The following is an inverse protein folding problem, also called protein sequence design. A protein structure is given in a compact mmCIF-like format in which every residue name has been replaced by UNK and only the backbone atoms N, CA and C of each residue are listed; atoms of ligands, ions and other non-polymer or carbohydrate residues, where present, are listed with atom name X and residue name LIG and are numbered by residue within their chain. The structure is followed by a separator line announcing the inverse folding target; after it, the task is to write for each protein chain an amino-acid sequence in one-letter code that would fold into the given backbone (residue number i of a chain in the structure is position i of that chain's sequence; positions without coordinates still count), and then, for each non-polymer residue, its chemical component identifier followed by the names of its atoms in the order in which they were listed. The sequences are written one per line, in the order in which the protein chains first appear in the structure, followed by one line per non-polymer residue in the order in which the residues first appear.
data_IF_999732441961
#
_entry.id   IF_999732441961
#
_cell.length_a   1.000
_cell.length_b   1.000
_cell.length_c   1.000
_cell.angle_alpha   90.00
_cell.angle_beta   90.00
_cell.angle_gamma   90.00
#
_symmetry.space_group_name_H-M   'P 1'
#
loop_
_entity.id
_entity.type
_entity.pdbx_description
1 polymer ?
#
# COMPACT_ATOMS: atom_id res chain seq x y z
N UNK A 1 -33.53 -44.95 0.91
CA UNK A 1 -34.47 -44.55 2.10
C UNK A 1 -34.37 -42.73 2.67
N UNK A 2 -35.06 -42.27 2.19
CA UNK A 2 -35.92 -41.30 2.71
C UNK A 2 -35.61 -40.32 3.14
N UNK A 3 -35.85 -39.11 1.66
CA UNK A 3 -36.44 -37.34 1.89
C UNK A 3 -36.91 -37.17 3.65
N UNK A 4 -36.14 -35.91 4.01
CA UNK A 4 -36.67 -34.49 4.41
C UNK A 4 -36.70 -33.27 4.21
N UNK A 5 -37.58 -33.19 3.08
CA UNK A 5 -37.63 -31.22 2.99
C UNK A 5 -38.72 -30.84 3.64
N UNK A 6 -38.34 -29.54 4.02
CA UNK A 6 -39.31 -28.93 5.29
C UNK A 6 -38.87 -27.43 4.37
N UNK A 7 -40.32 -26.74 3.84
CA UNK A 7 -40.45 -25.88 3.25
C UNK A 7 -40.55 -24.67 4.40
N UNK A 8 -40.36 -23.77 4.49
CA UNK A 8 -41.27 -22.62 5.13
C UNK A 8 -41.52 -21.19 3.97
N UNK A 9 -42.61 -21.31 4.14
CA UNK A 9 -43.33 -20.13 3.27
C UNK A 9 -42.96 -18.69 3.45
N UNK A 10 -42.73 -17.58 2.09
CA UNK A 10 -43.43 -16.94 2.34
C UNK A 10 -44.82 -16.08 2.54
N UNK A 11 -44.79 -14.83 3.87
CA UNK A 11 -45.87 -13.95 3.85
C UNK A 11 -45.45 -12.71 4.82
N UNK A 12 -45.22 -11.88 4.06
CA UNK A 12 -45.54 -10.55 3.37
C UNK A 12 -46.93 -9.86 4.65
N UNK A 13 -46.57 -8.68 5.45
CA UNK A 13 -47.75 -8.37 5.93
C UNK A 13 -47.40 -6.44 5.72
N UNK A 14 -48.38 -5.77 5.27
CA UNK A 14 -48.16 -4.43 5.23
C UNK A 14 -48.20 -3.36 6.04
N UNK A 15 -48.03 -2.46 5.98
CA UNK A 15 -48.53 -0.66 6.18
C UNK A 15 -48.78 -0.28 7.84
N UNK A 16 -48.33 1.01 8.11
CA UNK A 16 -48.96 1.67 8.80
C UNK A 16 -48.87 3.14 8.73
N UNK A 17 -49.45 3.73 8.82
CA UNK A 17 -49.40 5.30 8.14
C UNK A 17 -49.02 6.31 9.10
N UNK A 18 -48.33 7.68 8.50
CA UNK A 18 -48.85 8.77 8.54
C UNK A 18 -49.24 9.32 9.89
N UNK A 19 -47.97 10.07 10.72
CA UNK A 19 -48.67 11.92 11.18
C UNK A 19 -48.06 12.42 10.59
N UNK A 20 -48.07 13.92 10.37
CA UNK A 20 -47.74 15.09 10.34
C UNK A 20 -48.62 15.82 11.72
N UNK A 21 -47.32 16.14 12.33
CA UNK A 21 -47.76 17.63 13.01
C UNK A 21 -46.47 18.93 12.60
N UNK A 22 -47.35 19.80 11.63
CA UNK A 22 -46.84 20.84 11.93
C UNK A 22 -47.35 21.95 12.83
N UNK A 23 -46.20 23.25 13.40
CA UNK A 23 -46.64 24.19 14.49
C UNK A 23 -45.34 24.81 14.19
N UNK A 24 -45.92 26.10 13.39
CA UNK A 24 -46.27 27.46 13.76
C UNK A 24 -44.84 28.26 14.33
N UNK A 25 -44.28 29.19 13.37
CA UNK A 25 -43.67 30.73 13.58
C UNK A 25 -44.46 31.22 14.98
N UNK A 26 -43.08 31.91 15.69
CA UNK A 26 -43.32 33.08 16.35
C UNK A 26 -42.36 34.08 16.58
N UNK A 27 -42.76 35.13 15.46
CA UNK A 27 -41.00 36.16 15.44
C UNK A 27 -41.77 37.18 16.88
N UNK A 28 -40.47 37.63 17.49
CA UNK A 28 -40.42 38.81 18.23
C UNK A 28 -39.14 39.14 18.23
N UNK A 29 -39.21 40.43 18.21
CA UNK A 29 -38.06 41.50 17.40
C UNK A 29 -37.74 42.04 18.88
N UNK A 30 -36.46 42.43 18.85
CA UNK A 30 -35.97 43.65 19.08
C UNK A 30 -34.21 43.25 19.82
N UNK A 31 -33.89 44.71 18.97
CA UNK A 31 -32.72 45.79 19.64
C UNK A 31 -31.53 45.02 19.57
N UNK A 32 -30.40 45.31 18.69
CA UNK A 32 -29.26 46.55 19.22
C UNK A 32 -27.76 45.54 19.70
N UNK A 33 -27.07 45.31 18.73
CA UNK A 33 -25.48 44.72 19.32
C UNK A 33 -24.16 44.53 18.31
N UNK A 34 -24.05 45.24 17.77
CA UNK A 34 -23.03 45.01 16.81
C UNK A 34 -21.58 44.33 17.61
N UNK A 35 -21.31 43.38 17.45
CA UNK A 35 -19.82 42.71 17.88
C UNK A 35 -19.30 42.28 16.32
N UNK A 36 -18.66 42.35 15.72
CA UNK A 36 -17.55 42.09 14.75
C UNK A 36 -17.42 40.64 15.14
N UNK A 37 -17.81 39.44 15.20
CA UNK A 37 -17.09 38.34 15.28
C UNK A 37 -16.74 37.91 14.11
N UNK A 38 -15.29 37.73 14.32
CA UNK A 38 -14.47 37.20 12.69
C UNK A 38 -15.15 35.91 12.13
N UNK A 39 -15.69 35.78 11.17
CA UNK A 39 -16.16 34.58 10.26
C UNK A 39 -14.36 33.76 9.75
N UNK A 40 -13.98 32.78 10.82
CA UNK A 40 -13.17 31.72 10.22
C UNK A 40 -14.23 30.54 9.17
N UNK A 41 -13.43 31.09 8.32
CA UNK A 41 -13.84 29.69 7.65
C UNK A 41 -13.48 28.48 8.26
N UNK A 42 -14.71 27.64 8.68
CA UNK A 42 -14.46 26.40 9.10
C UNK A 42 -13.69 25.60 7.95
N UNK A 43 -12.63 25.11 7.79
CA UNK A 43 -12.02 24.38 6.93
C UNK A 43 -12.69 23.33 7.13
N UNK A 44 -13.20 22.24 6.11
CA UNK A 44 -13.34 21.23 6.31
C UNK A 44 -12.16 20.52 7.24
N UNK A 45 -12.56 20.16 8.62
CA UNK A 45 -11.66 19.22 9.19
C UNK A 45 -11.57 17.77 8.77
N UNK A 46 -9.77 18.22 8.19
CA UNK A 46 -9.72 16.68 7.55
C UNK A 46 -9.38 15.65 8.62
N UNK A 47 -10.28 14.22 8.64
CA UNK A 47 -11.00 13.57 10.07
C UNK A 47 -9.73 13.22 10.19
N UNK A 48 -8.39 12.82 9.85
CA UNK A 48 -7.06 12.58 9.84
C UNK A 48 -7.03 11.88 11.49
N UNK A 49 -6.31 10.80 12.18
CA UNK A 49 -5.50 10.84 13.25
C UNK A 49 -4.43 11.22 13.37
N UNK A 50 -3.87 12.58 14.21
CA UNK A 50 -2.58 13.24 14.70
C UNK A 50 -1.89 11.43 15.09
N UNK A 51 -0.46 12.18 15.21
CA UNK A 51 -0.10 11.45 16.06
C UNK A 51 -0.24 11.32 17.97
N UNK A 52 -0.70 12.28 18.30
CA UNK A 52 -1.08 12.46 19.71
C UNK A 52 -2.36 11.49 19.86
N UNK A 53 -3.15 11.37 18.38
CA UNK A 53 -4.88 11.23 18.40
C UNK A 53 -4.44 9.19 18.83
N UNK A 54 -3.27 8.86 17.48
CA UNK A 54 -2.79 7.32 17.89
C UNK A 54 -2.22 7.37 19.69
N UNK A 55 -1.01 8.11 19.78
CA UNK A 55 -1.11 7.97 21.05
C UNK A 55 -2.39 7.71 21.86
N UNK A 56 -3.16 8.17 22.00
CA UNK A 56 -4.05 8.67 23.20
C UNK A 56 -4.76 7.15 22.86
N UNK A 57 -5.03 6.71 21.36
CA UNK A 57 -5.79 5.50 20.91
C UNK A 57 -5.01 4.09 21.44
N UNK A 58 -3.59 4.47 21.81
CA UNK A 58 -3.22 3.28 21.93
C UNK A 58 -3.26 2.44 20.76
N UNK A 59 -3.24 2.62 19.55
CA UNK A 59 -2.99 1.61 18.91
C UNK A 59 -2.92 2.50 17.38
N UNK A 60 -1.68 2.15 16.55
CA UNK A 60 -1.66 2.63 14.99
C UNK A 60 -1.94 1.76 13.78
N UNK A 61 -2.78 1.76 12.79
CA UNK A 61 -3.46 1.14 11.91
C UNK A 61 -2.15 1.69 10.67
N UNK A 62 -1.73 0.54 9.83
CA UNK A 62 -0.60 0.23 9.26
C UNK A 62 -1.48 -0.69 8.12
N UNK A 63 -0.87 -0.13 7.02
CA UNK A 63 -1.82 -0.50 5.56
C UNK A 63 0.03 -1.48 5.28
N UNK A 64 -0.31 -2.17 4.57
CA UNK A 64 0.56 -3.66 3.65
C UNK A 64 0.36 -4.29 3.24
N UNK A 65 0.67 -4.93 2.07
CA UNK A 65 1.00 -6.01 1.43
C UNK A 65 0.44 -7.16 2.35
N UNK A 66 -0.51 -8.15 1.96
CA UNK A 66 -0.66 -9.54 2.41
C UNK A 66 0.15 -10.63 1.92
N UNK A 67 0.89 -10.05 0.80
CA UNK A 67 0.89 -11.70 -0.95
C UNK A 67 2.43 -10.84 -0.88
N UNK A 68 3.18 -10.17 -0.99
CA UNK A 68 4.25 -9.44 -1.42
C UNK A 68 5.77 -10.23 -0.71
N UNK A 69 6.16 -11.13 -0.54
CA UNK A 69 6.81 -11.87 0.06
C UNK A 69 8.09 -11.36 -0.59
N UNK A 70 9.45 -10.77 0.03
CA UNK A 70 9.57 -10.83 1.24
C UNK A 70 9.56 -9.18 2.15
N UNK A 71 8.31 -8.62 1.71
CA UNK A 71 8.33 -7.05 2.28
C UNK A 71 7.24 -7.34 2.75
N UNK A 72 5.85 -7.25 2.53
CA UNK A 72 4.79 -7.46 3.24
C UNK A 72 3.77 -8.54 2.97
N UNK A 73 3.59 -9.53 3.99
CA UNK A 73 3.16 -10.99 3.88
C UNK A 73 2.42 -11.68 4.73
N UNK A 74 1.99 -12.59 4.92
CA UNK A 74 1.06 -13.14 6.20
C UNK A 74 2.10 -14.62 6.38
N UNK A 75 2.94 -14.87 7.49
CA UNK A 75 3.76 -15.88 7.77
C UNK A 75 3.22 -17.18 8.19
N UNK A 76 3.61 -18.21 8.26
CA UNK A 76 2.99 -19.81 8.43
C UNK A 76 2.52 -19.75 10.05
N UNK A 77 2.30 -18.72 10.55
CA UNK A 77 1.76 -18.61 12.09
C UNK A 77 0.50 -17.41 11.81
N UNK A 78 0.01 -16.95 10.74
CA UNK A 78 -1.05 -16.29 9.82
C UNK A 78 -0.68 -14.58 10.62
N UNK A 79 0.71 -14.57 11.26
CA UNK A 79 0.83 -13.39 11.63
C UNK A 79 1.44 -12.34 10.41
N UNK A 80 1.38 -10.90 10.00
CA UNK A 80 2.28 -9.87 9.50
C UNK A 80 3.57 -9.99 9.51
N UNK A 81 4.32 -10.25 8.69
CA UNK A 81 5.70 -10.39 8.44
C UNK A 81 6.08 -9.77 7.02
N UNK A 82 7.88 -9.21 7.20
CA UNK A 82 8.43 -8.69 6.07
C UNK A 82 9.09 -7.74 6.32
N UNK A 83 9.87 -6.95 5.55
CA UNK A 83 10.36 -5.86 6.04
C UNK A 83 10.13 -4.44 6.42
N UNK A 84 8.50 -4.24 5.31
CA UNK A 84 7.82 -3.21 5.69
C UNK A 84 7.00 -3.27 7.03
N UNK A 85 6.82 -4.84 7.42
CA UNK A 85 6.40 -4.88 8.49
C UNK A 85 7.09 -4.60 9.49
N UNK A 86 8.27 -4.87 9.89
CA UNK A 86 9.18 -4.82 10.50
C UNK A 86 9.66 -3.14 10.59
N UNK A 87 9.67 -2.33 9.75
CA UNK A 87 10.01 -0.82 9.90
C UNK A 87 8.26 -0.54 10.80
N UNK A 88 7.33 -0.72 10.18
CA UNK A 88 6.13 -0.49 10.98
C UNK A 88 6.19 -0.85 12.32
N UNK A 89 6.74 -2.32 12.86
CA UNK A 89 6.19 -2.60 13.93
C UNK A 89 7.53 -1.66 14.80
N UNK A 90 8.40 -0.86 14.49
CA UNK A 90 9.15 -0.20 15.03
C UNK A 90 9.01 1.20 15.56
N UNK A 91 8.18 1.98 14.33
CA UNK A 91 7.24 3.04 14.82
C UNK A 91 6.10 2.73 15.51
N UNK A 92 5.29 2.09 16.12
CA UNK A 92 4.50 1.63 16.43
C UNK A 92 4.86 1.65 17.80
N UNK A 93 6.00 0.91 17.89
CA UNK A 93 7.08 0.46 19.31
C UNK A 93 7.33 1.94 19.55
N UNK A 94 8.09 3.40 19.09
CA UNK A 94 8.36 4.24 19.56
C UNK A 94 7.50 5.34 19.39
N UNK A 95 6.69 5.03 18.87
CA UNK A 95 5.02 5.74 19.16
C UNK A 95 4.53 5.07 20.68
N UNK A 96 4.81 4.27 21.32
CA UNK A 96 4.04 3.45 22.41
C UNK A 96 3.18 2.95 22.22
N UNK A 97 2.44 2.80 20.96
CA UNK A 97 1.27 1.80 21.09
C UNK A 97 1.62 0.64 19.75
N UNK A 98 0.15 -0.03 20.13
CA UNK A 98 0.05 -1.30 19.23
C UNK A 98 0.01 -1.24 17.96
N UNK A 99 0.56 -2.06 16.87
CA UNK A 99 0.50 -1.99 15.55
C UNK A 99 -0.63 -2.45 15.10
N UNK A 100 -1.42 -2.59 14.43
CA UNK A 100 -2.79 -3.09 13.80
C UNK A 100 -2.64 -2.86 12.08
N UNK A 101 -1.87 -4.18 11.63
CA UNK A 101 -1.57 -4.48 10.37
C UNK A 101 -2.97 -4.51 9.51
N UNK A 102 -3.33 -3.76 8.12
CA UNK A 102 -4.61 -4.12 7.34
C UNK A 102 -4.35 -4.52 6.08
N UNK A 103 -4.42 -5.62 5.60
CA UNK A 103 -4.09 -5.81 4.39
C UNK A 103 -4.90 -5.08 2.90
N UNK A 104 -3.78 -4.79 2.24
CA UNK A 104 -4.46 -3.76 1.10
C UNK A 104 -3.67 -4.21 -0.35
N UNK A 105 -4.09 -3.87 -1.13
CA UNK A 105 -3.95 -4.29 -2.69
C UNK A 105 -2.99 -2.68 -3.48
N UNK A 106 -2.72 -2.78 -4.54
CA UNK A 106 -2.46 -1.73 -4.74
C UNK A 106 -3.33 -0.74 -5.46
N UNK A 107 -4.13 -0.92 -6.05
CA UNK A 107 -5.60 0.69 -5.83
C UNK A 107 -5.70 0.95 -4.92
N UNK A 108 -5.83 -0.19 -3.35
CA UNK A 108 -6.48 0.80 -2.26
C UNK A 108 -5.39 1.63 -1.27
N UNK A 109 -4.26 1.88 -1.86
CA UNK A 109 -2.97 2.35 -1.36
C UNK A 109 -3.63 3.27 -0.69
N UNK A 110 -3.77 4.62 -1.92
CA UNK A 110 -4.38 5.60 -1.62
C UNK A 110 -5.68 6.63 -0.78
N UNK A 111 -6.81 5.47 -1.33
CA UNK A 111 -8.27 5.18 -0.72
C UNK A 111 -8.12 5.25 0.73
N UNK A 112 -7.27 4.10 0.87
CA UNK A 112 -7.10 3.68 2.37
C UNK A 112 -6.45 4.94 3.20
N UNK A 113 -5.46 5.46 2.77
CA UNK A 113 -4.99 6.81 3.57
C UNK A 113 -6.23 7.79 3.78
N UNK A 114 -6.71 8.35 2.38
CA UNK A 114 -7.56 9.14 2.27
C UNK A 114 -9.02 8.98 3.17
N UNK A 115 -9.49 7.95 3.33
CA UNK A 115 -10.31 7.27 3.95
C UNK A 115 -10.32 7.53 5.37
N UNK A 116 -8.85 7.59 6.15
CA UNK A 116 -8.83 7.12 7.13
C UNK A 116 -9.03 5.47 8.07
N UNK A 117 -8.60 4.71 7.35
CA UNK A 117 -8.53 3.26 7.19
C UNK A 117 -7.27 2.68 7.65
N UNK A 118 -6.14 3.67 7.23
CA UNK A 118 -4.93 3.40 7.97
C UNK A 118 -4.60 4.49 8.18
N UNK A 119 -3.86 4.65 9.25
CA UNK A 119 -2.81 6.05 9.74
C UNK A 119 -1.89 6.08 8.55
N UNK A 120 -0.94 4.94 8.88
CA UNK A 120 0.39 5.14 8.03
C UNK A 120 0.03 3.61 6.65
N UNK A 121 0.78 4.19 5.43
CA UNK A 121 0.76 3.10 4.42
C UNK A 121 2.56 2.54 4.27
N UNK A 122 2.59 1.28 4.70
CA UNK A 122 3.63 0.38 4.26
C UNK A 122 3.33 -0.13 3.68
N UNK A 123 3.53 -0.62 2.44
CA UNK A 123 2.99 -1.10 0.78
C UNK A 123 4.18 -1.54 -0.19
N UNK A 124 4.80 -1.32 0.29
CA UNK A 124 6.41 -0.87 -0.98
C UNK A 124 5.77 -0.16 -1.95
N UNK A 125 5.22 1.61 -1.05
CA UNK A 125 4.68 2.45 -1.87
C UNK A 125 5.67 3.23 -2.33
N UNK A 126 5.69 3.28 -3.57
CA UNK A 126 6.82 3.81 -4.83
C UNK A 126 6.26 5.34 -4.54
N UNK A 127 7.28 6.10 -4.38
CA UNK A 127 7.06 8.00 -4.49
C UNK A 127 6.46 8.05 -5.81
N UNK A 128 5.79 8.92 -6.57
CA UNK A 128 5.24 9.55 -7.61
C UNK A 128 4.83 10.25 -7.48
N UNK A 129 4.59 11.81 -8.87
CA UNK A 129 4.00 13.26 -8.24
C UNK A 129 2.69 12.63 -7.89
N UNK A 130 1.96 11.45 -9.49
CA UNK A 130 0.76 11.20 -8.88
C UNK A 130 0.06 11.21 -7.60
N UNK A 131 1.00 10.43 -6.96
CA UNK A 131 0.51 9.65 -5.61
C UNK A 131 0.50 11.17 -4.64
N UNK A 132 2.03 12.01 -4.61
CA UNK A 132 2.32 12.56 -3.73
C UNK A 132 0.97 14.21 -3.77
N UNK A 133 0.66 14.49 -4.70
CA UNK A 133 -0.86 15.05 -5.12
C UNK A 133 -1.71 14.73 -4.16
N UNK A 134 -1.93 13.71 -3.83
CA UNK A 134 -3.17 12.71 -2.96
C UNK A 134 -2.70 12.49 -1.57
N UNK A 135 -1.63 11.86 -1.10
CA UNK A 135 -0.90 11.82 0.15
C UNK A 135 -0.01 12.32 0.32
N UNK A 136 0.93 12.12 1.69
CA UNK A 136 2.37 12.76 1.73
C UNK A 136 2.87 11.82 1.78
N UNK A 137 4.60 11.87 1.42
CA UNK A 137 5.30 10.73 1.77
C UNK A 137 6.14 10.96 2.21
N UNK A 138 7.27 10.68 3.55
CA UNK A 138 8.07 9.97 4.26
C UNK A 138 9.51 10.07 3.42
N UNK A 139 10.39 10.41 4.31
CA UNK A 139 11.85 10.23 3.74
C UNK A 139 11.45 8.75 3.12
N UNK A 140 12.19 8.56 2.04
CA UNK A 140 12.42 6.90 1.72
C UNK A 140 13.51 6.05 2.51
N UNK A 141 13.12 4.94 2.36
CA UNK A 141 13.36 3.58 3.14
C UNK A 141 14.18 2.97 2.33
N UNK A 142 13.91 2.58 0.89
CA UNK A 142 14.00 1.76 -0.53
C UNK A 142 14.39 2.66 -1.82
N UNK A 143 15.18 1.72 -2.22
CA UNK A 143 14.84 1.78 -3.83
C UNK A 143 14.87 1.12 -4.88
N UNK A 144 14.32 1.22 -6.07
CA UNK A 144 14.06 0.14 -6.94
C UNK A 144 14.12 0.74 -8.14
N UNK A 145 13.61 -0.46 -9.44
CA UNK A 145 13.76 0.07 -10.46
C UNK A 145 12.36 -0.97 -10.41
N UNK A 146 12.00 -1.46 -12.00
CA UNK A 146 11.13 -1.87 -12.33
C UNK A 146 12.03 -3.67 -13.16
N UNK A 147 11.45 -4.82 -12.81
CA UNK A 147 11.85 -5.62 -13.79
C UNK A 147 10.61 -6.76 -14.46
N UNK A 148 11.23 -7.75 -15.15
CA UNK A 148 10.11 -8.38 -15.91
C UNK A 148 11.04 -10.12 -15.44
N UNK A 149 10.00 -10.66 -15.30
CA UNK A 149 10.47 -12.16 -14.83
C UNK A 149 9.49 -13.15 -15.70
N UNK A 150 10.19 -14.45 -16.42
CA UNK A 150 9.69 -15.17 -17.37
C UNK A 150 9.62 -16.41 -17.47
N UNK A 151 9.45 -17.08 -17.50
CA UNK A 151 9.30 -19.10 -18.07
C UNK A 151 11.21 -18.76 -18.55
N UNK A 152 12.31 -19.71 -17.96
CA UNK A 152 13.38 -20.06 -18.53
C UNK A 152 12.86 -20.56 -19.76
N UNK A 153 11.94 -20.89 -20.47
CA UNK A 153 11.90 -21.76 -21.79
C UNK A 153 11.52 -20.51 -23.16
N UNK A 154 11.32 -19.61 -22.22
CA UNK A 154 10.77 -18.06 -23.19
C UNK A 154 11.12 -16.88 -22.31
N UNK A 155 12.35 -16.43 -22.46
CA UNK A 155 13.10 -15.60 -21.75
C UNK A 155 12.90 -14.22 -22.51
N UNK A 156 12.34 -13.11 -21.60
CA UNK A 156 12.06 -11.27 -22.31
C UNK A 156 13.17 -10.61 -21.38
N UNK A 157 14.35 -10.65 -22.55
CA UNK A 157 15.40 -10.04 -22.28
C UNK A 157 14.87 -8.02 -22.41
N UNK A 158 14.29 -7.97 -23.31
CA UNK A 158 13.69 -7.02 -23.66
C UNK A 158 12.57 -6.89 -23.74
N UNK A 159 11.63 -5.45 -23.57
CA UNK A 159 10.37 -4.87 -23.41
C UNK A 159 9.96 -5.14 -25.11
N UNK A 160 11.18 -5.01 -26.00
CA UNK A 160 10.53 -5.43 -27.62
C UNK A 160 10.15 -6.78 -27.96
N UNK A 161 10.47 -7.77 -27.01
CA UNK A 161 10.37 -9.18 -26.84
C UNK A 161 9.22 -9.35 -26.17
N UNK A 162 8.09 -8.34 -25.23
CA UNK A 162 6.96 -8.60 -25.29
C UNK A 162 5.67 -8.46 -26.54
N UNK A 163 6.41 -7.97 -27.62
CA UNK A 163 5.38 -7.71 -28.76
C UNK A 163 4.54 -8.95 -29.17
N UNK A 164 2.96 -9.14 -29.38
CA UNK A 164 2.51 -9.89 -29.33
C UNK A 164 2.32 -10.88 -28.00
N UNK A 165 2.94 -10.76 -27.30
CA UNK A 165 2.92 -11.67 -26.03
C UNK A 165 2.15 -10.54 -24.85
N UNK A 166 1.51 -11.32 -23.83
CA UNK A 166 0.92 -10.53 -22.81
C UNK A 166 1.93 -10.91 -21.53
N UNK A 167 1.37 -9.49 -21.01
CA UNK A 167 2.90 -9.34 -19.67
C UNK A 167 1.52 -8.73 -18.75
N UNK A 168 1.65 -9.60 -17.60
CA UNK A 168 0.53 -9.63 -16.21
C UNK A 168 1.49 -8.35 -15.82
N UNK A 169 0.67 -8.11 -15.31
CA UNK A 169 0.98 -6.81 -13.82
C UNK A 169 -0.25 -6.91 -13.12
N UNK A 170 0.34 -6.23 -11.83
CA UNK A 170 -0.52 -6.18 -10.32
C UNK A 170 -1.19 -4.34 -10.75
N UNK A 171 -2.71 -4.35 -10.71
CA UNK A 171 -3.46 -2.87 -10.46
C UNK A 171 -2.85 -2.04 -9.55
N UNK A 172 -2.42 -1.03 -10.02
CA UNK A 172 -2.31 0.43 -9.14
C UNK A 172 -1.13 0.44 -8.81
N UNK A 173 0.03 -0.58 -9.51
CA UNK A 173 1.24 -0.36 -9.38
C UNK A 173 2.09 0.55 -10.29
N UNK A 174 3.41 1.15 -10.36
CA UNK A 174 4.33 1.81 -11.10
C UNK A 174 4.67 1.15 -12.31
N UNK A 175 4.94 -0.40 -12.43
CA UNK A 175 4.93 -1.17 -13.78
C UNK A 175 3.52 -0.93 -14.42
N UNK A 176 2.33 -1.08 -13.97
CA UNK A 176 0.88 -0.70 -14.77
C UNK A 176 1.01 0.14 -15.57
N UNK A 177 1.18 1.28 -14.72
CA UNK A 177 1.39 2.85 -15.08
C UNK A 177 2.46 3.25 -16.48
N UNK A 178 3.41 2.29 -16.03
CA UNK A 178 4.63 2.36 -16.96
C UNK A 178 4.35 1.92 -18.35
N UNK A 179 4.34 0.90 -18.23
CA UNK A 179 3.53 0.00 -19.72
C UNK A 179 2.48 0.79 -20.25
N UNK A 180 1.35 1.12 -19.66
CA UNK A 180 0.35 1.87 -19.94
C UNK A 180 1.22 2.92 -20.89
N UNK A 181 2.44 4.01 -20.36
CA UNK A 181 2.30 5.15 -21.03
C UNK A 181 3.29 4.98 -22.06
N UNK A 182 4.27 4.07 -22.17
CA UNK A 182 5.63 3.95 -22.62
C UNK A 182 5.59 2.81 -23.46
N UNK A 183 4.05 2.06 -23.45
CA UNK A 183 4.45 0.82 -24.13
C UNK A 183 3.13 0.23 -24.49
N UNK A 184 1.93 1.46 -24.68
CA UNK A 184 0.68 1.38 -24.80
C UNK A 184 0.05 -0.02 -25.82
N UNK A 185 1.11 -0.59 -26.86
CA UNK A 185 1.23 -1.47 -27.67
C UNK A 185 1.26 -3.12 -27.09
N UNK A 186 1.81 -3.06 -25.83
CA UNK A 186 1.80 -4.24 -25.01
C UNK A 186 0.77 -4.87 -24.51
N UNK A 187 0.29 -5.66 -25.01
CA UNK A 187 -0.56 -6.41 -24.17
C UNK A 187 -1.11 -7.00 -22.88
N UNK A 188 -1.35 -6.05 -21.73
CA UNK A 188 -1.70 -6.94 -20.14
C UNK A 188 -2.92 -6.99 -19.81
N UNK A 189 -2.23 -8.27 -19.26
CA UNK A 189 -3.23 -8.81 -18.10
C UNK A 189 -2.90 -8.81 -16.52
N UNK A 190 -4.08 -7.79 -16.49
CA UNK A 190 -3.67 -6.83 -15.10
C UNK A 190 -5.31 -7.76 -13.93
N UNK A 191 -3.77 -7.94 -12.71
CA UNK A 191 -4.68 -8.15 -11.52
C UNK A 191 -4.70 -7.53 -10.15
N UNK A 192 -6.17 -7.92 -9.30
CA UNK A 192 -5.86 -7.17 -7.74
C UNK A 192 -4.71 -7.14 -7.24
N UNK A 193 -4.42 -8.59 -6.66
CA UNK A 193 -2.98 -9.15 -5.69
C UNK A 193 -2.29 -9.53 -6.66
N UNK A 194 -1.17 -9.79 -5.73
CA UNK A 194 0.49 -10.12 -5.95
C UNK A 194 -0.08 -11.96 -6.23
N UNK A 195 -0.79 -12.33 -5.54
CA UNK A 195 -0.40 -13.94 -5.25
C UNK A 195 -1.32 -14.05 -6.59
N UNK A 196 -2.41 -13.78 -7.38
CA UNK A 196 -2.68 -14.28 -8.36
C UNK A 196 -2.26 -13.81 -9.61
N UNK A 197 -1.72 -12.77 -9.75
CA UNK A 197 -0.82 -12.47 -10.40
C UNK A 197 0.42 -13.30 -10.63
N UNK A 198 1.15 -13.36 -9.89
CA UNK A 198 2.32 -15.08 -9.93
C UNK A 198 1.15 -16.33 -10.07
N UNK A 199 0.42 -16.26 -9.29
CA UNK A 199 -0.36 -17.71 -9.50
C UNK A 199 -1.09 -17.98 -11.47
N UNK A 200 -0.92 -16.56 -12.13
CA UNK A 200 -1.35 -16.50 -13.17
C UNK A 200 -0.16 -16.31 -14.66
N UNK A 201 0.94 -16.00 -14.12
CA UNK A 201 2.37 -16.92 -14.37
C UNK A 201 2.51 -17.90 -14.68
N UNK A 202 2.39 -19.05 -13.31
CA UNK A 202 2.79 -20.29 -13.48
C UNK A 202 1.49 -21.22 -14.48
N UNK A 203 0.38 -20.57 -14.17
CA UNK A 203 -0.85 -21.31 -14.95
C UNK A 203 -0.41 -20.59 -16.27
N UNK A 204 0.63 -19.67 -16.60
CA UNK A 204 0.56 -19.72 -18.58
C UNK A 204 -0.43 -18.83 -18.82
N UNK A 205 -1.23 -17.81 -17.83
CA UNK A 205 -2.15 -16.86 -18.38
C UNK A 205 -1.87 -15.68 -19.02
N UNK A 206 -0.24 -15.45 -19.23
CA UNK A 206 0.61 -14.64 -19.46
C UNK A 206 1.71 -15.34 -19.72
N UNK A 207 2.74 -14.22 -20.23
CA UNK A 207 3.86 -14.92 -21.16
C UNK A 207 5.69 -14.22 -20.13
N UNK A 208 4.68 -13.15 -19.21
CA UNK A 208 5.70 -12.81 -18.52
C UNK A 208 5.03 -11.89 -17.50
N UNK A 209 5.82 -11.69 -16.11
CA UNK A 209 4.96 -10.69 -15.14
C UNK A 209 5.87 -9.03 -14.90
N UNK A 210 5.31 -8.43 -14.33
CA UNK A 210 6.47 -7.23 -14.47
C UNK A 210 5.47 -6.35 -12.97
N UNK A 211 6.94 -6.39 -12.76
CA UNK A 211 6.96 -5.07 -11.53
C UNK A 211 8.36 -4.79 -10.62
N UNK A 212 8.35 -4.47 -9.76
CA UNK A 212 9.89 -3.89 -8.87
C UNK A 212 10.71 -5.49 -9.40
N UNK A 213 11.88 -4.71 -9.33
CA UNK A 213 12.52 -5.53 -9.63
C UNK A 213 13.29 -6.45 -8.87
N UNK A 214 13.37 -5.77 -7.22
CA UNK A 214 13.39 -6.48 -6.14
C UNK A 214 12.91 -7.75 -5.72
N UNK A 215 11.24 -7.27 -6.21
CA UNK A 215 10.05 -8.56 -5.69
C UNK A 215 10.53 -9.89 -7.30
N UNK A 216 10.61 -9.54 -8.16
CA UNK A 216 11.00 -10.43 -8.84
C UNK A 216 12.02 -11.08 -9.05
N UNK A 217 13.44 -10.54 -8.24
CA UNK A 217 14.48 -11.37 -8.25
C UNK A 217 14.22 -11.90 -6.90
N UNK A 218 13.70 -11.61 -6.06
CA UNK A 218 12.59 -12.36 -4.57
C UNK A 218 11.98 -13.86 -4.98
N UNK A 219 11.40 -13.22 -5.96
CA UNK A 219 10.27 -14.31 -6.53
C UNK A 219 11.09 -15.53 -6.93
N UNK A 220 11.91 -15.39 -8.17
CA UNK A 220 12.37 -16.34 -8.96
C UNK A 220 13.57 -17.35 -7.73
N UNK A 221 13.68 -16.56 -6.65
CA UNK A 221 14.69 -17.65 -5.66
C UNK A 221 13.63 -18.91 -5.15
N UNK A 222 12.40 -18.62 -4.79
CA UNK A 222 11.27 -19.86 -4.84
C UNK A 222 10.76 -20.75 -5.33
N UNK A 223 10.88 -20.05 -7.18
CA UNK A 223 10.37 -20.74 -8.57
C UNK A 223 11.08 -20.98 -9.43
N UNK A 224 11.75 -22.50 -9.29
CA UNK A 224 12.41 -23.04 -10.04
C UNK A 224 11.80 -22.43 -11.57
N UNK A 225 12.31 -22.90 -12.82
CA UNK A 225 12.29 -22.81 -14.20
C UNK A 225 11.36 -21.14 -14.58
N UNK A 226 11.46 -19.91 -13.49
CA UNK A 226 11.52 -18.89 -14.37
C UNK A 226 12.94 -17.92 -13.97
N UNK A 227 13.10 -17.32 -14.55
CA UNK A 227 14.40 -16.14 -14.52
C UNK A 227 13.86 -14.48 -14.68
N UNK A 228 14.35 -13.58 -14.25
CA UNK A 228 14.47 -12.10 -14.29
C UNK A 228 15.91 -12.07 -15.55
N UNK A 229 14.73 -11.53 -16.64
CA UNK A 229 15.64 -11.36 -18.14
C UNK A 229 15.61 -9.89 -18.36
N UNK A 230 14.91 -9.10 -17.25
CA UNK A 230 15.09 -7.44 -17.11
C UNK A 230 14.86 -7.27 -15.89
N UNK A 231 16.01 -6.53 -15.52
CA UNK A 231 16.19 -6.12 -13.61
C UNK A 231 16.70 -4.18 -13.46
N UNK A 232 16.65 -3.73 -14.78
CA UNK A 232 17.08 -2.25 -14.69
C UNK A 232 15.84 -1.28 -15.78
N UNK A 233 14.40 -1.71 -15.51
CA UNK A 233 13.64 -1.22 -16.26
C UNK A 233 13.32 0.64 -15.84
N UNK A 234 13.04 1.55 -16.65
CA UNK A 234 12.68 2.92 -16.30
C UNK A 234 13.75 3.56 -15.49
N UNK A 235 13.18 4.63 -14.68
CA UNK A 235 14.05 5.25 -13.70
C UNK A 235 14.52 5.15 -12.29
N UNK A 236 15.28 4.87 -11.68
CA UNK A 236 15.21 3.97 -10.59
C UNK A 236 14.55 5.25 -9.58
N UNK A 237 13.34 4.26 -8.66
CA UNK A 237 12.09 5.29 -7.78
C UNK A 237 12.51 5.18 -6.40
N UNK A 238 12.10 5.98 -5.55
CA UNK A 238 11.94 5.34 -4.05
C UNK A 238 10.32 4.81 -3.14
N UNK A 239 10.85 3.76 -2.64
CA UNK A 239 9.84 3.15 -1.51
C UNK A 239 9.67 4.21 -0.60
N UNK A 240 8.80 4.62 -0.01
CA UNK A 240 8.23 5.58 1.27
C UNK A 240 7.31 5.29 1.73
N UNK A 241 6.76 5.62 3.28
CA UNK A 241 5.85 5.32 3.69
C UNK A 241 4.94 6.72 3.58
N UNK A 242 4.08 6.89 3.46
CA UNK A 242 2.66 7.40 3.56
C UNK A 242 1.31 7.84 4.47
N UNK A 243 1.33 9.18 4.49
CA UNK A 243 0.34 9.28 5.46
C UNK A 243 -0.75 9.61 4.93
N UNK A 244 -2.12 10.68 5.43
CA UNK A 244 -2.69 11.15 4.90
C UNK A 244 -2.44 12.81 4.57
N UNK A 245 -3.02 12.89 3.46
CA UNK A 245 -2.29 14.37 3.12
C UNK A 245 -2.80 15.44 3.92
N UNK A 246 -1.43 16.34 4.33
CA UNK A 246 -1.91 17.13 5.65
C UNK A 246 -1.50 17.02 7.22
N UNK A 247 -1.25 15.11 7.00
CA UNK A 247 -0.99 14.75 8.65
C UNK A 247 0.26 15.11 8.74
N UNK A 248 1.04 16.44 9.16
CA UNK A 248 2.09 16.91 9.37
C UNK A 248 2.49 16.09 10.38
N UNK A 249 1.89 16.07 11.46
CA UNK A 249 2.47 15.61 13.04
C UNK A 249 2.97 14.48 12.81
N UNK A 250 2.35 13.39 11.97
CA UNK A 250 2.48 11.84 11.80
C UNK A 250 3.94 11.87 10.93
N UNK A 251 3.90 12.84 10.12
CA UNK A 251 4.78 12.78 8.64
C UNK A 251 6.08 13.20 9.52
N UNK A 252 5.93 14.47 10.41
CA UNK A 252 7.34 14.75 10.64
C UNK A 252 8.22 13.69 11.90
N UNK A 253 7.20 12.73 12.61
CA UNK A 253 7.81 11.86 13.39
C UNK A 253 8.33 10.64 12.95
N UNK A 254 7.56 10.29 11.38
CA UNK A 254 8.41 8.71 10.69
C UNK A 254 9.82 9.19 10.21
N UNK A 255 9.72 11.03 9.74
CA UNK A 255 10.77 11.62 9.58
C UNK A 255 12.01 11.89 10.58
N UNK A 256 12.00 12.09 11.60
CA UNK A 256 12.67 11.82 12.55
C UNK A 256 13.24 10.70 13.19
N UNK A 257 12.11 9.69 12.89
CA UNK A 257 12.59 8.90 13.22
C UNK A 257 13.68 8.06 11.97
N UNK A 258 13.64 8.15 10.93
CA UNK A 258 14.07 7.67 9.72
C UNK A 258 15.57 8.63 9.61
N UNK A 259 15.29 9.53 10.19
CA UNK A 259 16.70 10.59 10.36
C UNK A 259 17.97 10.56 11.86
N UNK A 260 17.37 10.33 12.67
CA UNK A 260 17.60 9.97 13.75
C UNK A 260 17.77 8.65 14.19
N UNK A 261 16.64 7.90 15.35
CA UNK A 261 17.24 6.47 15.30
C UNK A 261 17.46 5.33 15.05
N UNK A 262 16.43 5.42 13.76
CA UNK A 262 16.82 4.41 13.12
C UNK A 262 18.03 4.45 11.85
N UNK A 263 18.57 5.71 11.56
CA UNK A 263 19.67 6.05 11.04
C UNK A 263 21.19 5.39 11.95
N UNK A 264 20.79 6.29 13.33
CA UNK A 264 22.01 5.54 14.27
C UNK A 264 21.93 4.24 14.62
N UNK A 265 21.15 3.38 14.45
CA UNK A 265 21.05 2.11 14.74
C UNK A 265 21.67 1.34 13.66
N UNK A 266 21.83 1.88 11.86
CA UNK A 266 21.23 1.49 11.11
C UNK A 266 20.48 0.20 10.80
N UNK A 267 19.24 0.86 10.85
CA UNK A 267 18.14 -0.08 10.97
C UNK A 267 17.64 -0.89 9.93
N UNK A 268 17.81 0.39 8.68
CA UNK A 268 17.29 -0.80 7.74
C UNK A 268 18.33 -1.48 6.74
N UNK A 269 19.36 -1.51 7.27
CA UNK A 269 20.41 -2.59 6.98
C UNK A 269 20.34 -3.98 7.85
N UNK A 270 20.21 -3.30 9.01
CA UNK A 270 19.62 -4.79 9.81
C UNK A 270 18.41 -5.14 9.55
N UNK A 271 17.46 -4.60 9.57
CA UNK A 271 16.02 -5.28 8.45
C UNK A 271 16.29 -5.73 7.43
N UNK A 272 17.09 -5.39 6.63
CA UNK A 272 17.52 -6.23 5.27
C UNK A 272 18.27 -7.34 5.56
N UNK A 273 19.18 -7.66 6.70
CA UNK A 273 19.50 -8.49 6.90
C UNK A 273 18.79 -9.68 7.42
N UNK A 274 18.18 -9.15 8.07
CA UNK A 274 17.26 -10.07 8.95
C UNK A 274 15.76 -10.69 7.89
N UNK A 275 15.54 -10.02 7.04
CA UNK A 275 14.33 -9.97 6.26
C UNK A 275 14.55 -9.88 5.13
N UNK A 276 15.49 -9.70 4.27
CA UNK A 276 15.06 -9.77 2.33
C UNK A 276 17.06 -10.34 2.57
N UNK A 277 17.88 -10.79 3.07
CA UNK A 277 19.44 -11.19 3.24
C UNK A 277 18.73 -13.00 2.80
N UNK A 278 17.90 -13.28 3.61
CA UNK A 278 17.58 -14.75 3.47
C UNK A 278 17.21 -15.45 2.41
N UNK A 279 16.12 -14.36 1.31
CA UNK A 279 15.98 -14.86 0.51
C UNK A 279 16.64 -14.00 -0.82
N UNK A 280 17.36 -13.27 -0.82
CA UNK A 280 18.28 -13.04 -1.83
C UNK A 280 19.66 -13.26 -2.05
N UNK A 281 20.45 -13.97 -0.44
CA UNK A 281 21.53 -14.29 -0.48
C UNK A 281 22.50 -13.49 -0.80
N UNK A 282 23.78 -13.55 -0.65
CA UNK A 282 25.29 -12.73 -0.89
C UNK A 282 25.35 -12.52 -1.99
N UNK A 283 24.28 -12.48 -3.36
CA UNK A 283 24.70 -11.86 -4.65
C UNK A 283 23.91 -10.55 -4.53
N UNK A 284 22.96 -10.06 -3.87
CA UNK A 284 22.56 -8.81 -4.04
C UNK A 284 22.99 -7.64 -2.85
N UNK A 285 23.71 -6.76 -3.03
CA UNK A 285 24.24 -6.07 -2.53
C UNK A 285 23.28 -5.10 -1.88
N UNK A 286 22.99 -5.18 -0.55
CA UNK A 286 22.25 -3.99 0.08
C UNK A 286 22.16 -3.03 0.12
N UNK A 287 23.12 -1.97 -0.76
CA UNK A 287 23.23 -0.72 -1.06
C UNK A 287 22.50 -0.38 -2.08
N UNK A 288 22.01 -1.54 -2.90
CA UNK A 288 21.24 -1.54 -4.30
C UNK A 288 19.72 -0.81 -3.92
N UNK A 289 19.44 -1.67 -2.48
CA UNK A 289 18.10 -1.52 -2.20
C UNK A 289 17.86 -0.61 -1.32
N UNK A 290 18.64 -0.39 -0.15
CA UNK A 290 18.76 0.25 1.32
C UNK A 290 18.81 1.38 0.88
N UNK A 291 18.10 2.59 1.68
CA UNK A 291 18.29 4.14 1.86
C UNK A 291 18.23 4.33 3.69
N UNK A 292 19.20 4.23 3.82
CA UNK A 292 19.52 4.73 5.39
C UNK A 292 19.89 5.88 5.47
N UNK A 293 18.62 6.54 7.11
CA UNK A 293 18.68 8.01 6.42
C UNK A 293 18.04 8.78 6.08
N UNK A 294 17.41 8.53 5.18
CA UNK A 294 16.47 8.69 4.21
C UNK A 294 17.32 9.59 3.00
N UNK A 295 18.25 9.17 2.72
CA UNK A 295 19.51 9.60 1.81
C UNK A 295 19.71 9.00 0.76
N UNK A 296 18.98 9.36 -0.35
CA UNK A 296 19.12 8.49 -2.07
C UNK A 296 20.63 8.66 -2.59
#
# INVERSE_FOLDING_TARGET
MNNLFANVSRRAFLAGAASFSTLLLSACDHGGGQTAAGGGAAGASDTFRSGDDIKKAGTVNIGYFSDKAPFGYVDKDGKPAGYDVVFGMRLAKDLGVEANYISTDGLNRVPFLQSNKVDIMLANFTVTEERAEKVDFSLPYMKIKLGIVSPESAVIKSVDELKGKKLIVSKGTTAETYFEKNYPEVTMVKFDSYADAYNALLDGRGDAFSTDNTEVLAWVKSNPGFVVGVDDLGNADTIAAAVHKGNTSLLEFINNEITGPLAEENFFHKDYEETLRPVFGDDVDPETIVVEGGKV
#
